data_IF_418505847657
#
_entry.id   IF_418505847657
#
_cell.length_a   1.000
_cell.length_b   1.000
_cell.length_c   1.000
_cell.angle_alpha   90.00
_cell.angle_beta   90.00
_cell.angle_gamma   90.00
#
_symmetry.space_group_name_H-M   'P 1'
#
loop_
_entity.id
_entity.type
_entity.pdbx_description
1 polymer ?
#
# COMPACT_ATOMS: atom_id res chain seq x y z
N UNK A 1 -8.45 9.18 -32.44
CA UNK A 1 -7.57 9.88 -31.12
C UNK A 1 -6.55 9.20 -30.45
N UNK A 2 -5.73 10.18 -30.58
CA UNK A 2 -4.21 9.38 -29.59
C UNK A 2 -4.86 9.50 -28.04
N UNK A 3 -4.95 8.65 -27.18
CA UNK A 3 -4.78 8.92 -25.76
C UNK A 3 -3.43 9.45 -25.41
N UNK A 4 -3.34 10.78 -25.28
CA UNK A 4 -2.28 11.44 -24.50
C UNK A 4 -1.59 11.51 -23.02
N UNK A 5 -2.74 10.63 -22.59
CA UNK A 5 -2.81 10.49 -20.67
C UNK A 5 -1.74 9.88 -20.44
N UNK A 6 -0.52 10.17 -19.15
CA UNK A 6 0.45 9.98 -18.86
C UNK A 6 0.02 8.64 -18.53
N UNK A 7 0.37 7.55 -18.43
CA UNK A 7 -0.51 6.05 -17.24
C UNK A 7 0.41 6.04 -16.25
N UNK A 8 -0.47 6.86 -14.78
CA UNK A 8 0.37 6.48 -13.62
C UNK A 8 0.79 5.02 -13.46
N UNK A 9 1.82 5.22 -12.73
CA UNK A 9 2.26 4.23 -11.76
C UNK A 9 1.51 3.75 -10.90
N UNK A 10 0.47 2.20 -11.15
CA UNK A 10 -0.18 1.77 -9.99
C UNK A 10 0.32 1.28 -8.81
N UNK A 11 0.01 1.69 -7.69
CA UNK A 11 0.75 1.39 -6.19
C UNK A 11 -0.16 0.87 -5.27
N UNK A 12 -0.16 -0.24 -4.87
CA UNK A 12 -0.48 -0.61 -3.74
C UNK A 12 -0.17 -0.44 -2.31
N UNK A 13 -0.71 0.19 -1.55
CA UNK A 13 -0.12 0.46 -0.18
C UNK A 13 -0.37 -0.56 0.93
N UNK A 14 0.31 -0.68 1.99
CA UNK A 14 0.06 -1.20 3.28
C UNK A 14 0.66 -0.08 4.30
N UNK A 15 0.27 -0.76 5.65
CA UNK A 15 0.77 -0.48 7.28
C UNK A 15 0.60 -1.20 8.13
N UNK A 16 1.89 -1.88 8.75
CA UNK A 16 1.32 -2.49 9.50
C UNK A 16 1.10 -1.20 11.36
N UNK A 17 -0.06 -1.46 11.65
CA UNK A 17 -0.03 -0.71 12.73
C UNK A 17 0.24 -1.05 14.26
N UNK A 18 0.66 -0.76 14.73
CA UNK A 18 1.47 -1.30 16.19
C UNK A 18 0.76 -0.59 17.47
N UNK A 19 -0.92 -0.69 17.51
CA UNK A 19 -1.85 0.17 17.79
C UNK A 19 -1.94 1.76 18.28
N UNK A 20 -0.83 2.04 17.02
CA UNK A 20 -0.77 3.74 16.89
C UNK A 20 -2.04 4.72 17.13
N UNK A 21 -3.04 5.35 17.80
CA UNK A 21 -4.26 6.05 17.24
C UNK A 21 -4.02 6.94 16.09
N UNK A 22 -3.12 7.07 15.33
CA UNK A 22 -2.97 7.87 14.48
C UNK A 22 -3.00 7.12 13.28
N UNK A 23 -3.11 5.70 13.13
CA UNK A 23 -2.54 4.94 12.11
C UNK A 23 -3.47 5.54 10.97
N UNK A 24 -4.61 5.65 11.19
CA UNK A 24 -5.70 5.97 10.31
C UNK A 24 -5.40 7.10 9.44
N UNK A 25 -4.65 8.15 9.90
CA UNK A 25 -4.35 9.24 9.53
C UNK A 25 -3.26 9.17 8.67
N UNK A 26 -2.18 8.29 9.28
CA UNK A 26 -0.73 8.11 8.42
C UNK A 26 -1.36 7.03 7.14
N UNK A 27 -2.29 6.32 7.23
CA UNK A 27 -2.76 5.39 5.77
C UNK A 27 -3.41 6.73 4.69
N UNK A 28 -3.99 7.23 5.61
CA UNK A 28 -4.83 8.21 4.43
C UNK A 28 -3.34 9.44 3.99
N UNK A 29 -2.66 9.72 5.12
CA UNK A 29 -1.53 10.61 4.43
C UNK A 29 -0.76 9.72 3.57
N UNK A 30 -0.22 8.57 3.55
CA UNK A 30 0.70 7.53 2.12
C UNK A 30 0.42 7.46 1.16
N UNK A 31 -1.47 7.46 1.27
CA UNK A 31 -2.68 7.95 -0.03
C UNK A 31 -2.65 9.13 -0.82
N UNK A 32 -2.38 9.86 0.35
CA UNK A 32 -1.63 11.22 -0.52
C UNK A 32 -0.52 11.79 -1.10
N UNK A 33 0.59 11.07 -0.49
CA UNK A 33 1.59 10.92 -0.69
C UNK A 33 2.15 10.72 -2.22
N UNK A 34 1.79 9.20 -1.92
CA UNK A 34 1.38 8.35 -3.54
C UNK A 34 0.82 9.01 -4.44
N UNK A 35 -0.35 9.58 -4.43
CA UNK A 35 -0.63 10.64 -4.72
C UNK A 35 -0.03 11.48 -5.72
N UNK A 36 0.06 12.26 -4.99
CA UNK A 36 1.24 13.13 -5.16
C UNK A 36 2.54 13.26 -5.84
N UNK A 37 3.11 12.05 -5.53
CA UNK A 37 4.37 10.93 -6.17
C UNK A 37 3.35 10.72 -7.93
N UNK A 38 3.21 11.35 -8.24
CA UNK A 38 2.31 11.19 -9.95
C UNK A 38 2.05 9.61 -9.74
N UNK A 39 1.30 8.43 -8.86
CA UNK A 39 0.92 7.44 -8.69
C UNK A 39 -0.75 7.22 -8.84
N UNK A 40 -1.27 6.00 -9.19
CA UNK A 40 -2.72 5.48 -8.58
C UNK A 40 -2.40 4.65 -7.51
N UNK A 41 -3.09 4.73 -6.59
CA UNK A 41 -3.46 4.01 -6.02
C UNK A 41 -4.40 3.45 -5.89
N UNK A 42 -4.02 1.91 -6.19
CA UNK A 42 -5.37 0.57 -6.39
C UNK A 42 -5.67 0.08 -5.20
N UNK A 43 -5.13 -0.08 -4.21
CA UNK A 43 -5.70 -0.91 -3.13
C UNK A 43 -4.94 -0.54 -1.80
N UNK A 44 -5.46 -1.07 -0.43
CA UNK A 44 -4.55 -0.88 0.31
C UNK A 44 -4.68 -2.09 1.29
N UNK A 45 -3.70 -2.69 2.08
CA UNK A 45 -4.03 -3.68 3.47
C UNK A 45 -3.28 -3.02 4.80
N UNK A 46 -4.05 -3.40 5.86
CA UNK A 46 -3.32 -3.22 7.06
C UNK A 46 -3.46 -4.09 7.49
N UNK A 47 -3.03 -4.20 8.80
CA UNK A 47 -2.07 -5.05 9.74
C UNK A 47 -2.52 -4.70 11.10
N UNK A 48 -3.30 -5.21 12.03
CA UNK A 48 -3.06 -4.84 13.42
C UNK A 48 -1.79 -5.69 14.06
N UNK A 49 -0.68 -5.27 14.97
CA UNK A 49 0.35 -6.06 15.00
C UNK A 49 0.88 -5.48 16.61
N UNK A 50 0.79 -6.60 17.55
CA UNK A 50 1.07 -6.49 19.08
C UNK A 50 2.90 -6.12 19.16
N UNK A 51 3.60 -6.55 17.71
CA UNK A 51 5.12 -6.01 17.69
C UNK A 51 5.14 -5.84 16.18
N UNK A 52 6.69 -5.42 15.92
CA UNK A 52 6.88 -5.45 14.38
C UNK A 52 7.58 -6.48 14.22
N UNK A 53 6.80 -7.57 13.43
CA UNK A 53 7.84 -8.76 12.96
C UNK A 53 9.05 -8.38 12.17
N UNK A 54 10.29 -8.63 12.48
CA UNK A 54 11.52 -8.41 11.93
C UNK A 54 11.90 -8.48 10.96
N UNK A 55 12.15 -8.16 9.80
CA UNK A 55 12.47 -8.32 8.08
C UNK A 55 11.57 -7.78 7.24
N UNK A 56 10.67 -7.98 8.02
CA UNK A 56 9.34 -7.81 6.39
C UNK A 56 8.19 -6.86 7.00
N UNK A 57 8.14 -6.01 8.23
CA UNK A 57 7.14 -5.76 8.36
C UNK A 57 5.53 -6.35 8.91
N UNK A 58 5.20 -7.34 8.25
CA UNK A 58 3.74 -8.11 8.15
C UNK A 58 4.53 -9.14 8.45
N UNK A 59 3.71 -10.18 9.00
CA UNK A 59 3.49 -11.90 8.73
C UNK A 59 3.65 -12.24 7.11
N UNK A 60 3.99 -13.88 6.91
CA UNK A 60 4.42 -13.95 5.46
C UNK A 60 3.20 -14.75 4.90
N UNK A 61 1.87 -14.71 6.07
CA UNK A 61 0.91 -15.18 5.48
C UNK A 61 0.02 -13.27 5.11
N UNK A 62 0.13 -12.67 5.60
CA UNK A 62 -0.24 -11.26 5.33
C UNK A 62 0.50 -10.90 3.88
N UNK A 63 2.00 -11.11 4.01
CA UNK A 63 2.56 -10.81 2.48
C UNK A 63 2.42 -11.60 1.08
N UNK A 64 1.93 -12.89 1.34
CA UNK A 64 0.92 -13.58 0.52
C UNK A 64 -0.40 -12.79 -0.22
N UNK A 65 -1.44 -12.36 1.23
CA UNK A 65 -2.52 -11.59 0.63
C UNK A 65 -2.15 -10.31 -0.08
N UNK A 66 -1.05 -9.42 0.42
CA UNK A 66 -0.77 -8.32 -0.27
C UNK A 66 -0.47 -8.36 -1.63
N UNK A 67 0.60 -9.57 -1.85
CA UNK A 67 0.99 -9.55 -3.15
C UNK A 67 -0.10 -10.31 -3.99
N UNK A 68 -1.49 -10.80 -3.93
CA UNK A 68 -2.46 -11.81 -4.48
C UNK A 68 -3.28 -10.48 -5.27
N UNK A 69 -3.55 -9.54 -3.92
CA UNK A 69 -4.30 -8.12 -4.36
C UNK A 69 -4.00 -7.42 -5.33
N UNK A 70 -2.38 -7.48 -4.58
CA UNK A 70 -1.73 -6.29 -5.83
C UNK A 70 -1.43 -6.77 -6.80
N UNK A 71 -1.03 -7.80 -6.98
CA UNK A 71 -1.33 -8.86 -8.35
C UNK A 71 -2.52 -8.50 -9.71
N UNK A 72 -3.44 -9.28 -8.24
CA UNK A 72 -5.11 -8.75 -9.15
C UNK A 72 -5.24 -7.45 -9.77
N UNK A 73 -4.90 -6.21 -9.25
CA UNK A 73 -4.91 -5.46 -9.36
C UNK A 73 -3.99 -4.28 -10.07
N UNK A 74 -2.84 -5.33 -10.60
CA UNK A 74 -2.31 -4.87 -11.16
C UNK A 74 -1.06 -3.46 -11.45
N UNK A 75 -0.69 -3.69 -9.48
CA UNK A 75 -0.15 -2.62 -9.19
C UNK A 75 1.31 -3.35 -9.38
N UNK A 76 2.11 -2.27 -9.55
CA UNK A 76 3.38 -2.32 -10.16
C UNK A 76 4.55 -1.97 -9.02
N UNK A 77 4.43 -1.25 -8.16
CA UNK A 77 4.67 -1.01 -6.65
C UNK A 77 3.99 -1.19 -5.15
N UNK A 78 4.66 -1.90 -4.22
CA UNK A 78 4.17 -1.69 -2.91
C UNK A 78 4.47 -0.49 -2.45
N UNK A 79 3.91 0.36 -1.44
CA UNK A 79 4.32 1.91 -0.61
C UNK A 79 3.94 1.05 0.58
N UNK A 80 4.89 1.41 1.43
CA UNK A 80 4.80 1.03 2.80
C UNK A 80 4.91 2.37 4.20
#
# INVERSE_FOLDING_TARGET
MIENTPRKTKAFIAGANLNDPNFDYYMSELANLTEAANMEVVGQARQNEEHIIAGTYFGLGKINEIKDMAHGLKAKVLVL
#
